data_IF_908051342589
#
_entry.id   IF_908051342589
#
_cell.length_a   1.000
_cell.length_b   1.000
_cell.length_c   1.000
_cell.angle_alpha   90.00
_cell.angle_beta   90.00
_cell.angle_gamma   90.00
#
_symmetry.space_group_name_H-M   'P 1'
#
loop_
_entity.id
_entity.type
_entity.pdbx_description
1 polymer ?
#
# COMPACT_ATOMS: atom_id res chain seq x y z
N UNK A 1 -54.33 1.44 -25.08
CA UNK A 1 -53.13 1.30 -24.05
C UNK A 1 -52.12 2.10 -24.65
N UNK A 2 -51.46 2.94 -23.91
CA UNK A 2 -50.65 3.98 -23.94
C UNK A 2 -49.43 3.44 -23.94
N UNK A 3 -48.52 4.15 -25.06
CA UNK A 3 -46.88 3.52 -25.52
C UNK A 3 -45.81 3.86 -23.94
N UNK A 4 -46.50 4.58 -22.97
CA UNK A 4 -45.88 5.83 -21.67
C UNK A 4 -45.28 3.94 -20.89
N UNK A 5 -46.04 2.90 -20.42
CA UNK A 5 -45.82 2.14 -20.11
C UNK A 5 -44.56 0.92 -20.31
N UNK A 6 -43.93 1.17 -21.92
CA UNK A 6 -43.00 -0.25 -22.45
C UNK A 6 -41.74 0.79 -21.65
N UNK A 7 -41.39 2.02 -21.78
CA UNK A 7 -39.90 2.89 -21.36
C UNK A 7 -39.47 2.34 -20.02
N UNK A 8 -40.34 2.23 -19.15
CA UNK A 8 -39.66 1.81 -17.66
C UNK A 8 -39.54 0.59 -17.60
N UNK A 9 -39.23 0.09 -18.20
CA UNK A 9 -39.03 -1.63 -17.72
C UNK A 9 -37.45 -1.60 -18.43
N UNK A 10 -37.49 -0.84 -19.53
CA UNK A 10 -35.77 -1.03 -20.13
C UNK A 10 -34.63 -0.44 -18.60
N UNK A 11 -34.74 0.70 -18.16
CA UNK A 11 -33.92 1.49 -17.70
C UNK A 11 -33.91 0.56 -15.87
N UNK A 12 -34.68 -0.22 -15.88
CA UNK A 12 -34.37 -0.95 -14.20
C UNK A 12 -33.56 -2.09 -14.38
N UNK A 13 -33.51 -2.67 -15.53
CA UNK A 13 -32.53 -4.23 -16.01
C UNK A 13 -31.13 -3.80 -15.85
N UNK A 14 -30.40 -2.57 -16.00
CA UNK A 14 -29.20 -2.75 -16.36
C UNK A 14 -27.97 -1.90 -15.19
N UNK A 15 -29.25 -1.84 -13.89
CA UNK A 15 -28.83 -1.56 -12.88
C UNK A 15 -27.62 -2.56 -11.53
N UNK A 16 -28.18 -4.23 -12.32
CA UNK A 16 -28.13 -5.12 -11.45
C UNK A 16 -26.51 -6.14 -11.99
N UNK A 17 -26.06 -5.39 -13.48
CA UNK A 17 -25.27 -6.30 -14.06
C UNK A 17 -23.44 -5.78 -13.63
N UNK A 18 -23.74 -5.65 -12.05
CA UNK A 18 -22.40 -5.11 -11.85
C UNK A 18 -21.08 -6.17 -12.00
N UNK A 19 -20.43 -6.28 -13.05
CA UNK A 19 -19.93 -7.72 -13.58
C UNK A 19 -19.27 -8.57 -12.34
N UNK A 20 -19.61 -9.37 -12.21
CA UNK A 20 -19.46 -10.66 -11.47
C UNK A 20 -18.24 -10.91 -10.74
N UNK A 21 -17.27 -10.53 -12.03
CA UNK A 21 -16.11 -10.74 -12.57
C UNK A 21 -15.27 -8.99 -11.71
N UNK A 22 -15.69 -8.44 -11.35
CA UNK A 22 -14.72 -7.41 -10.53
C UNK A 22 -15.48 -7.56 -8.75
N UNK A 23 -16.30 -8.43 -8.77
CA UNK A 23 -16.75 -8.57 -7.46
C UNK A 23 -15.88 -10.06 -6.86
N UNK A 24 -15.55 -11.13 -8.09
CA UNK A 24 -15.17 -12.34 -7.69
C UNK A 24 -13.30 -11.71 -7.61
N UNK A 25 -12.77 -10.84 -8.53
CA UNK A 25 -11.32 -10.55 -8.05
C UNK A 25 -11.17 -9.31 -6.79
N UNK A 26 -12.04 -8.79 -6.64
CA UNK A 26 -12.01 -7.96 -5.17
C UNK A 26 -12.26 -9.21 -3.50
N UNK A 27 -12.75 -9.90 -4.27
CA UNK A 27 -13.22 -11.49 -2.81
C UNK A 27 -11.54 -12.05 -2.91
N UNK A 28 -10.91 -11.98 -4.35
CA UNK A 28 -9.79 -13.10 -4.00
C UNK A 28 -8.80 -12.41 -3.49
N UNK A 29 -8.84 -10.93 -3.69
CA UNK A 29 -7.88 -9.50 -3.83
C UNK A 29 -7.41 -9.73 -2.24
N UNK A 30 -9.07 -9.72 -1.71
CA UNK A 30 -8.91 -9.32 -0.35
C UNK A 30 -8.47 -11.11 0.74
N UNK A 31 -9.27 -12.01 0.11
CA UNK A 31 -8.78 -13.51 0.43
C UNK A 31 -6.85 -13.20 1.13
N UNK A 32 -6.02 -12.72 0.13
CA UNK A 32 -4.69 -12.60 -0.13
C UNK A 32 -4.06 -11.83 1.28
N UNK A 33 -5.05 -10.35 1.02
CA UNK A 33 -4.39 -9.10 1.78
C UNK A 33 -4.58 -9.32 2.91
N UNK A 34 -5.39 -9.66 3.67
CA UNK A 34 -6.05 -10.45 4.74
C UNK A 34 -5.08 -10.83 5.66
N UNK A 35 -4.51 -12.26 5.19
CA UNK A 35 -3.97 -12.70 6.48
C UNK A 35 -2.34 -11.88 6.37
N UNK A 36 -2.27 -10.78 5.53
CA UNK A 36 -1.21 -10.29 5.53
C UNK A 36 -1.22 -9.24 6.18
N UNK A 37 -2.21 -8.26 6.15
CA UNK A 37 -2.78 -7.43 7.01
C UNK A 37 -3.34 -7.60 8.31
N UNK A 38 -3.24 -8.67 9.08
CA UNK A 38 -3.44 -9.30 10.34
C UNK A 38 -1.54 -9.47 10.97
N UNK A 39 -0.37 -9.99 10.50
CA UNK A 39 0.40 -9.72 10.53
C UNK A 39 0.53 -8.52 10.89
N UNK A 40 0.76 -7.75 9.73
CA UNK A 40 1.55 -6.88 9.91
C UNK A 40 1.36 -5.63 10.72
N UNK A 41 -0.10 -5.94 11.16
CA UNK A 41 -1.32 -4.97 12.12
C UNK A 41 -0.61 -5.67 13.55
N UNK A 42 -0.01 -6.64 13.71
CA UNK A 42 0.42 -7.32 15.25
C UNK A 42 1.95 -6.87 15.69
N UNK A 43 2.62 -6.58 14.35
CA UNK A 43 3.78 -5.57 14.34
C UNK A 43 4.06 -4.11 14.19
N UNK A 44 3.02 -3.70 14.06
CA UNK A 44 2.56 -2.42 14.12
C UNK A 44 2.25 -1.88 15.46
N UNK A 45 1.12 -2.92 16.07
CA UNK A 45 0.72 -2.56 17.36
C UNK A 45 1.81 -2.72 18.48
N UNK A 46 2.90 -3.55 18.37
CA UNK A 46 4.05 -3.86 18.95
C UNK A 46 4.67 -2.36 19.23
N UNK A 47 5.19 -1.74 18.31
CA UNK A 47 5.88 -0.32 18.26
C UNK A 47 5.28 0.79 18.35
N UNK A 48 3.92 0.72 18.24
CA UNK A 48 3.41 2.16 17.87
C UNK A 48 1.74 1.63 18.37
N UNK A 49 1.73 1.70 19.67
CA UNK A 49 0.30 1.78 20.37
C UNK A 49 -0.97 2.38 19.24
N UNK A 50 -1.82 2.48 19.80
CA UNK A 50 -3.52 3.14 19.01
C UNK A 50 -3.07 3.37 17.16
N UNK A 51 -2.32 2.79 16.77
CA UNK A 51 -2.04 2.99 15.36
C UNK A 51 -3.00 2.70 14.43
N UNK A 52 -3.60 3.59 13.67
CA UNK A 52 -4.75 4.02 12.75
C UNK A 52 -4.47 2.34 11.88
N UNK A 53 -5.11 1.52 11.61
CA UNK A 53 -5.40 0.72 10.48
C UNK A 53 -6.57 0.80 9.47
N UNK A 54 -6.44 0.53 7.78
CA UNK A 54 -7.72 -0.14 6.95
C UNK A 54 -7.15 -0.67 6.12
N UNK A 55 -8.05 -1.65 5.72
CA UNK A 55 -7.87 -2.44 4.70
C UNK A 55 -8.77 -1.87 3.83
N UNK A 56 -8.73 -1.47 2.28
CA UNK A 56 -9.49 -1.09 1.34
C UNK A 56 -8.92 -1.38 -0.30
N UNK A 57 -10.00 -2.55 -0.63
CA UNK A 57 -9.36 -3.46 -1.98
C UNK A 57 -8.22 -4.24 -1.83
N UNK A 58 -7.15 -3.94 -2.25
CA UNK A 58 -5.94 -4.33 -2.43
C UNK A 58 -5.08 -3.41 -1.70
N UNK A 59 -5.09 -2.62 -0.94
CA UNK A 59 -4.38 -1.77 -0.12
C UNK A 59 -4.46 -2.26 1.41
N UNK A 60 -3.55 -2.20 2.36
CA UNK A 60 -3.66 -2.33 3.57
C UNK A 60 -2.87 -1.19 4.19
N UNK A 61 -3.43 -0.46 5.20
CA UNK A 61 -1.91 0.72 5.50
C UNK A 61 -2.60 0.74 6.37
N UNK A 62 -1.68 1.40 7.49
CA UNK A 62 -1.04 1.27 9.06
C UNK A 62 -0.74 2.83 9.21
N UNK A 63 -1.34 3.60 9.99
CA UNK A 63 -0.24 4.88 10.68
C UNK A 63 0.07 5.29 11.85
N UNK A 64 0.54 6.08 12.70
CA UNK A 64 0.48 6.46 14.00
C UNK A 64 0.89 8.21 13.36
N UNK A 65 0.58 9.12 14.10
CA UNK A 65 1.32 10.37 14.59
C UNK A 65 1.48 11.24 12.83
N UNK A 66 0.78 11.07 11.63
CA UNK A 66 1.35 11.41 10.64
C UNK A 66 0.91 12.78 10.27
N UNK A 67 1.19 13.93 9.28
CA UNK A 67 1.23 14.66 8.59
C UNK A 67 1.84 14.69 6.73
N UNK A 68 0.72 15.65 6.44
CA UNK A 68 1.57 16.16 5.22
C UNK A 68 2.41 16.75 4.87
N UNK A 69 3.56 16.50 4.17
CA UNK A 69 4.73 17.37 4.07
C UNK A 69 4.45 17.46 2.50
N UNK A 70 5.72 18.77 1.97
CA UNK A 70 6.08 19.24 0.48
C UNK A 70 7.03 18.55 0.24
N UNK A 71 7.89 18.19 -0.64
CA UNK A 71 9.27 17.14 -0.51
C UNK A 71 9.15 17.32 -1.85
N UNK A 72 10.47 17.44 -2.39
CA UNK A 72 10.77 16.92 -3.86
C UNK A 72 10.52 15.91 -4.31
N UNK A 73 9.99 15.41 -5.71
CA UNK A 73 9.35 13.97 -5.93
C UNK A 73 10.79 12.84 -6.62
N UNK A 74 10.23 12.27 -5.73
CA UNK A 74 11.13 10.76 -6.11
C UNK A 74 11.21 10.34 -7.36
N UNK A 75 11.56 11.33 -8.40
CA UNK A 75 11.44 11.34 -10.03
C UNK A 75 12.60 11.33 -10.61
N UNK A 76 12.88 10.41 -11.55
CA UNK A 76 14.39 10.91 -12.62
C UNK A 76 13.95 11.87 -13.38
N UNK A 77 14.80 13.00 -12.95
CA UNK A 77 14.79 14.17 -14.11
C UNK A 77 16.15 14.18 -15.22
N UNK A 78 15.97 15.06 -15.84
CA UNK A 78 16.72 15.29 -16.74
C UNK A 78 18.12 16.43 -15.93
N UNK A 79 19.02 16.36 -16.31
CA UNK A 79 20.44 17.13 -15.67
C UNK A 79 20.09 18.74 -16.08
N UNK A 80 19.62 19.35 -14.59
CA UNK A 80 19.44 20.71 -14.92
C UNK A 80 17.85 20.92 -14.64
N UNK A 81 16.86 19.92 -14.36
CA UNK A 81 15.52 20.28 -14.44
C UNK A 81 15.46 19.67 -12.57
N UNK A 82 15.23 20.47 -11.78
CA UNK A 82 14.37 20.29 -10.59
C UNK A 82 13.52 19.36 -10.56
N UNK A 83 13.64 18.28 -9.43
CA UNK A 83 12.68 17.51 -8.89
C UNK A 83 11.85 18.27 -8.63
N UNK A 84 10.08 18.43 -9.32
CA UNK A 84 9.07 18.78 -8.82
C UNK A 84 8.65 18.95 -7.21
N UNK A 85 7.81 19.53 -6.72
CA UNK A 85 7.43 19.57 -5.62
C UNK A 85 6.32 18.18 -5.43
N UNK A 86 6.16 17.56 -4.59
CA UNK A 86 4.65 16.64 -4.31
C UNK A 86 4.34 16.38 -2.54
N UNK A 87 3.45 16.27 -2.41
CA UNK A 87 2.53 15.99 -1.25
C UNK A 87 2.81 14.87 -0.76
N UNK A 88 3.56 14.65 0.33
CA UNK A 88 3.60 13.27 0.74
C UNK A 88 3.23 13.12 2.77
N UNK A 89 2.46 12.51 2.73
CA UNK A 89 2.16 11.54 4.25
C UNK A 89 3.16 11.13 4.83
N UNK A 90 3.68 11.49 5.57
CA UNK A 90 5.18 10.87 6.54
C UNK A 90 4.54 10.87 8.21
N UNK A 91 5.63 10.59 9.21
CA UNK A 91 5.42 10.47 10.32
C UNK A 91 5.87 11.50 10.99
N UNK A 92 5.66 11.85 12.02
CA UNK A 92 6.00 12.93 13.12
C UNK A 92 6.97 12.28 13.94
N UNK A 93 7.54 13.01 14.90
CA UNK A 93 8.68 12.37 16.02
C UNK A 93 7.33 11.31 16.74
N UNK A 94 8.07 10.05 16.95
CA UNK A 94 7.36 8.86 17.71
C UNK A 94 6.15 8.35 16.67
N UNK A 95 5.94 8.49 15.52
CA UNK A 95 5.07 7.75 14.40
C UNK A 95 5.62 7.34 13.13
N UNK A 96 4.97 6.88 12.50
CA UNK A 96 5.14 5.88 11.29
C UNK A 96 3.84 5.96 10.43
N UNK A 97 4.25 5.26 8.92
CA UNK A 97 3.04 5.45 7.81
C UNK A 97 3.84 3.85 7.34
N UNK A 98 2.62 3.42 7.18
CA UNK A 98 3.37 1.62 6.08
C UNK A 98 1.60 1.65 5.43
N UNK A 99 2.00 1.34 3.80
CA UNK A 99 1.69 0.84 2.99
C UNK A 99 1.55 -0.43 2.54
N UNK A 100 0.76 -1.53 2.43
CA UNK A 100 1.09 -2.54 1.45
C UNK A 100 -0.40 -2.65 0.35
N UNK A 101 0.37 -2.92 -0.42
CA UNK A 101 -0.54 -2.32 -1.75
C UNK A 101 -0.38 -4.13 -2.26
N UNK A 102 -1.34 -4.42 -2.78
CA UNK A 102 -1.34 -6.28 -3.52
C UNK A 102 -1.75 -5.99 -5.13
N UNK A 103 0.01 -6.09 -5.43
CA UNK A 103 -0.04 -5.89 -7.13
C UNK A 103 0.06 -6.72 -8.10
N UNK A 104 -0.81 -7.20 -9.40
CA UNK A 104 -0.86 -8.23 -10.26
C UNK A 104 0.41 -7.84 -11.12
N UNK A 105 0.83 -8.31 -12.25
CA UNK A 105 2.07 -9.04 -12.87
C UNK A 105 2.90 -7.24 -13.03
N UNK A 106 4.66 -7.89 -12.74
CA UNK A 106 5.69 -6.90 -12.72
C UNK A 106 5.48 -5.51 -13.72
N UNK A 107 4.86 -4.81 -13.19
CA UNK A 107 4.42 -3.32 -13.43
C UNK A 107 6.19 -2.76 -13.45
N UNK A 108 6.32 -1.32 -14.57
CA UNK A 108 7.62 -0.88 -13.96
C UNK A 108 7.57 -0.27 -12.69
N UNK A 109 8.58 -0.58 -11.81
CA UNK A 109 8.48 -0.32 -10.57
C UNK A 109 8.63 0.86 -10.47
N UNK A 110 8.45 2.18 -9.81
CA UNK A 110 8.14 3.26 -9.73
C UNK A 110 9.52 4.07 -9.17
N UNK A 111 10.07 3.28 -8.77
CA UNK A 111 11.73 3.40 -8.11
C UNK A 111 12.51 2.01 -7.80
N UNK A 112 13.52 1.83 -7.42
CA UNK A 112 14.52 1.26 -7.23
C UNK A 112 13.99 0.51 -5.59
N UNK A 113 14.53 -0.97 -5.01
CA UNK A 113 13.46 -1.25 -3.33
C UNK A 113 15.10 -0.69 -2.66
N UNK A 114 14.58 -0.18 -1.29
CA UNK A 114 15.54 0.04 -0.33
C UNK A 114 15.58 1.41 0.37
N UNK A 115 16.50 1.74 0.87
CA UNK A 115 15.92 2.94 1.80
C UNK A 115 16.22 4.47 1.22
N UNK A 116 15.59 5.10 1.36
CA UNK A 116 15.26 6.62 0.91
C UNK A 116 15.52 7.60 2.09
N UNK A 117 16.34 8.95 2.26
CA UNK A 117 16.29 9.91 2.47
C UNK A 117 15.30 11.24 1.79
N UNK A 118 14.13 11.39 2.24
CA UNK A 118 13.16 12.10 2.09
C UNK A 118 13.17 13.84 2.54
N UNK A 119 14.70 13.78 3.72
CA UNK A 119 14.38 15.38 4.19
C UNK A 119 14.17 15.11 5.92
N UNK A 120 12.25 14.94 5.39
CA UNK A 120 11.99 14.88 7.11
C UNK A 120 11.80 13.63 7.20
N UNK A 121 12.16 12.44 7.01
CA UNK A 121 11.93 10.61 7.30
C UNK A 121 12.76 10.04 6.36
N UNK A 122 12.97 8.90 7.03
CA UNK A 122 13.11 7.59 5.93
C UNK A 122 12.03 7.30 5.42
N UNK A 123 12.08 6.76 4.20
CA UNK A 123 10.90 6.04 3.35
C UNK A 123 12.28 4.74 3.11
N UNK A 124 11.12 3.63 3.13
CA UNK A 124 11.44 2.39 2.36
C UNK A 124 10.76 1.69 1.72
N UNK A 125 11.31 1.09 0.39
CA UNK A 125 10.48 0.59 -0.41
C UNK A 125 10.82 -0.77 -0.83
N UNK A 126 10.05 -1.95 -1.04
CA UNK A 126 10.27 -3.10 -1.33
C UNK A 126 8.79 -3.72 -2.37
N UNK A 127 9.07 -4.59 -3.01
CA UNK A 127 8.95 -5.73 -3.70
C UNK A 127 8.64 -6.89 -3.81
N UNK A 128 7.91 -7.61 -2.49
CA UNK A 128 8.81 -9.06 -2.18
C UNK A 128 7.49 -9.63 -3.42
N UNK A 129 7.59 -10.46 -4.36
CA UNK A 129 6.68 -11.47 -4.61
C UNK A 129 5.47 -12.65 -3.65
N UNK A 130 4.50 -12.54 -3.71
CA UNK A 130 4.17 -14.01 -3.03
C UNK A 130 4.36 -14.91 -3.85
N UNK A 131 3.99 -15.89 -2.66
CA UNK A 131 4.20 -17.26 -2.98
C UNK A 131 3.01 -17.71 -3.63
N UNK A 132 2.86 -19.04 -5.04
CA UNK A 132 2.65 -19.53 -5.51
C UNK A 132 1.71 -18.69 -6.59
N UNK A 133 2.14 -17.29 -6.95
CA UNK A 133 1.82 -16.50 -7.64
C UNK A 133 2.17 -15.46 -8.44
N UNK A 134 2.00 -14.98 -9.41
CA UNK A 134 2.65 -13.82 -10.39
C UNK A 134 2.46 -12.12 -9.37
N UNK A 135 1.80 -12.35 -8.40
CA UNK A 135 1.26 -11.16 -7.85
C UNK A 135 2.58 -10.95 -7.11
N UNK A 136 2.50 -9.66 -6.56
CA UNK A 136 3.73 -8.84 -5.38
C UNK A 136 3.20 -8.25 -4.65
N UNK A 137 3.81 -7.93 -3.55
CA UNK A 137 3.13 -6.56 -2.42
C UNK A 137 3.89 -5.55 -3.00
N UNK A 138 3.39 -4.16 -2.76
CA UNK A 138 4.12 -2.99 -2.71
C UNK A 138 4.48 -2.27 -1.33
N UNK A 139 5.35 -2.15 -0.62
CA UNK A 139 5.54 -2.05 0.45
C UNK A 139 6.45 -0.74 0.41
N UNK A 140 5.47 0.10 1.66
CA UNK A 140 6.32 1.63 1.56
C UNK A 140 5.94 1.71 3.15
N UNK A 141 7.48 1.73 3.67
CA UNK A 141 7.42 1.89 5.00
C UNK A 141 8.12 3.68 5.35
N UNK A 142 7.33 4.59 6.03
CA UNK A 142 8.15 5.49 6.57
C UNK A 142 7.99 5.73 7.89
N UNK A 143 9.56 6.14 7.89
CA UNK A 143 9.94 6.57 9.82
C UNK A 143 10.34 7.36 10.10
N UNK A 144 10.23 8.41 11.46
CA UNK A 144 11.35 9.08 11.43
C UNK A 144 12.50 8.72 11.58
N UNK A 145 13.71 9.83 11.10
CA UNK A 145 15.52 9.55 11.07
C UNK A 145 15.98 9.42 12.68
N UNK A 146 15.26 9.38 13.63
CA UNK A 146 15.86 9.59 14.93
C UNK A 146 14.91 8.44 15.75
N UNK A 147 13.97 7.59 15.10
CA UNK A 147 13.26 7.02 16.61
C UNK A 147 13.99 5.51 16.54
N UNK A 148 14.33 5.39 17.51
CA UNK A 148 15.40 3.88 18.05
C UNK A 148 14.00 2.63 18.04
N UNK A 149 12.60 2.54 17.40
CA UNK A 149 12.34 1.60 17.65
C UNK A 149 12.12 1.65 15.76
N UNK A 150 12.67 2.60 15.45
CA UNK A 150 12.69 2.01 13.42
C UNK A 150 13.12 1.38 13.09
N UNK A 151 14.29 0.71 13.37
CA UNK A 151 14.95 -0.41 12.85
C UNK A 151 14.15 -2.30 13.52
N UNK A 152 13.63 -2.04 14.27
CA UNK A 152 12.90 -3.07 14.89
C UNK A 152 11.72 -3.09 14.17
N UNK A 153 10.89 -2.20 13.93
CA UNK A 153 9.28 -2.32 13.17
C UNK A 153 10.09 -2.85 11.13
N UNK A 154 10.65 -2.20 10.92
CA UNK A 154 11.84 -2.44 9.52
C UNK A 154 12.02 -3.87 9.96
N UNK A 155 12.61 -4.41 10.70
CA UNK A 155 13.08 -5.72 10.55
C UNK A 155 11.82 -6.77 10.71
N UNK A 156 11.08 -6.51 11.67
CA UNK A 156 9.75 -7.19 11.90
C UNK A 156 8.93 -7.20 10.80
N UNK A 157 8.63 -5.86 10.49
CA UNK A 157 7.79 -5.99 9.22
C UNK A 157 7.87 -6.68 8.07
N UNK A 158 9.85 -6.72 7.81
CA UNK A 158 9.97 -7.46 6.62
C UNK A 158 9.89 -9.27 7.01
N UNK A 159 10.04 -9.65 8.58
CA UNK A 159 10.10 -10.78 8.42
C UNK A 159 8.37 -11.48 9.18
N UNK A 160 7.87 -10.61 9.23
CA UNK A 160 6.37 -10.61 8.99
C UNK A 160 5.87 -10.44 7.50
N UNK A 161 6.18 -10.48 6.68
CA UNK A 161 6.00 -10.57 5.45
C UNK A 161 6.51 -11.99 4.27
N UNK A 162 7.92 -11.82 5.09
CA UNK A 162 8.65 -12.99 4.44
C UNK A 162 7.70 -14.61 4.28
N UNK A 163 6.71 -14.64 5.39
CA UNK A 163 5.86 -16.02 5.56
C UNK A 163 4.82 -15.95 4.34
N UNK A 164 5.07 -14.89 3.52
CA UNK A 164 3.89 -14.87 2.18
C UNK A 164 4.50 -15.02 1.05
N UNK A 165 5.96 -14.68 1.19
CA UNK A 165 6.62 -13.70 0.05
C UNK A 165 7.59 -15.07 0.04
N UNK A 166 7.90 -15.29 -1.59
CA UNK A 166 8.80 -16.35 -2.22
C UNK A 166 10.50 -15.47 -1.70
N UNK A 167 11.50 -15.97 -1.33
CA UNK A 167 12.67 -15.70 -1.12
C UNK A 167 13.59 -14.70 -1.75
N UNK A 168 14.21 -13.67 -1.86
CA UNK A 168 14.67 -13.24 -2.79
C UNK A 168 15.61 -13.27 -3.20
N UNK A 169 16.22 -14.22 -4.50
CA UNK A 169 17.69 -14.76 -4.47
C UNK A 169 18.39 -13.55 -4.55
N UNK A 170 19.36 -13.77 -3.58
CA UNK A 170 20.66 -12.84 -3.54
C UNK A 170 21.73 -13.20 -4.20
#
# INVERSE_FOLDING_TARGET
MSITKRIFLVLAMCLMAVPVAQAASSADESKQLNPIHASVKKVAEKGYQDSADYLFGRTAHFEQNTIPYVLEAMVKVPVGVDPGLEVVRGPRAGGYWLEVELRDEFHPYPRAEGKSDRGEFLEYVYYPQLKGGKQHLYIVLRIPKDDKRATALHDELLNAVKEFTTPVAG
#
